data_IF_194059147145
#
_entry.id   IF_194059147145
#
_cell.length_a   1.000
_cell.length_b   1.000
_cell.length_c   1.000
_cell.angle_alpha   90.00
_cell.angle_beta   90.00
_cell.angle_gamma   90.00
#
_symmetry.space_group_name_H-M   'P 1'
#
loop_
_entity.id
_entity.type
_entity.pdbx_description
1 polymer ?
#
# COMPACT_ATOMS: atom_id res chain seq x y z
N UNK A 1 5.00 17.96 -0.44
CA UNK A 1 4.50 18.30 0.49
C UNK A 1 4.94 17.64 2.08
N UNK A 2 5.37 16.26 2.18
CA UNK A 2 5.57 15.35 2.83
C UNK A 2 7.05 15.40 3.50
N UNK A 3 8.12 15.94 2.33
CA UNK A 3 9.10 16.32 2.83
C UNK A 3 9.76 17.03 4.16
N UNK A 4 8.65 17.59 5.10
CA UNK A 4 9.48 18.07 6.28
C UNK A 4 8.06 17.48 7.54
N UNK A 5 7.77 15.98 7.40
CA UNK A 5 6.53 16.03 8.28
C UNK A 5 7.07 14.41 8.43
N UNK A 6 8.14 14.24 8.84
CA UNK A 6 8.80 12.81 9.55
C UNK A 6 8.02 12.25 10.18
N UNK A 7 7.43 13.22 10.80
CA UNK A 7 6.58 12.21 12.62
C UNK A 7 5.39 12.00 12.27
N UNK A 8 5.07 12.67 10.78
CA UNK A 8 3.32 12.30 11.19
C UNK A 8 2.99 10.90 11.03
N UNK A 9 2.40 10.58 12.15
CA UNK A 9 1.54 9.31 11.64
C UNK A 9 0.24 8.82 11.33
N UNK A 10 -0.19 9.91 10.90
CA UNK A 10 -1.11 9.43 10.11
C UNK A 10 -1.86 10.54 9.21
N UNK A 11 -2.04 9.99 7.97
CA UNK A 11 -2.32 11.20 7.29
C UNK A 11 -3.69 10.88 6.48
N UNK A 12 -4.70 11.27 6.97
CA UNK A 12 -6.21 11.39 5.69
C UNK A 12 -6.00 11.90 4.61
N UNK A 13 -4.84 11.62 3.78
CA UNK A 13 -5.20 11.51 2.62
C UNK A 13 -5.89 10.13 2.31
N UNK A 14 -6.62 9.97 1.01
CA UNK A 14 -7.54 9.00 0.19
C UNK A 14 -6.59 8.04 0.16
N UNK A 15 -5.53 8.27 -0.48
CA UNK A 15 -4.47 7.87 -0.94
C UNK A 15 -2.86 7.72 -0.73
N UNK A 16 -2.92 7.56 0.54
CA UNK A 16 -1.02 7.69 0.77
C UNK A 16 -0.61 7.15 0.01
N UNK A 17 -0.59 6.16 -1.16
CA UNK A 17 0.51 5.52 -2.11
C UNK A 17 0.30 6.74 -3.13
N UNK A 18 -0.05 7.30 -3.37
CA UNK A 18 -0.26 8.90 -4.50
C UNK A 18 0.93 9.39 -3.79
N UNK A 19 0.94 9.93 -2.69
CA UNK A 19 2.00 10.61 -1.96
C UNK A 19 3.48 10.31 -1.87
N UNK A 20 3.38 8.70 -1.89
CA UNK A 20 4.85 8.28 -2.27
C UNK A 20 5.65 8.50 -3.68
N UNK A 21 4.58 8.26 -4.56
CA UNK A 21 5.03 8.70 -5.77
C UNK A 21 5.75 10.05 -5.68
N UNK A 22 4.67 10.85 -5.38
CA UNK A 22 5.53 12.44 -5.54
C UNK A 22 6.88 12.73 -4.30
N UNK A 23 6.53 11.58 -3.45
CA UNK A 23 8.04 11.60 -2.82
C UNK A 23 9.43 11.10 -3.43
N UNK A 24 9.27 9.82 -4.07
CA UNK A 24 10.19 9.41 -4.79
C UNK A 24 10.57 9.69 -6.12
N UNK A 25 9.87 10.67 -6.39
CA UNK A 25 10.37 11.23 -7.75
C UNK A 25 11.66 12.41 -7.35
N UNK A 26 11.66 12.55 -6.38
CA UNK A 26 11.95 13.79 -6.21
C UNK A 26 13.49 13.02 -5.27
N UNK A 27 14.10 12.01 -4.97
CA UNK A 27 14.89 11.54 -4.05
C UNK A 27 15.47 10.56 -4.46
N UNK A 28 16.55 10.91 -5.51
CA UNK A 28 18.05 10.32 -6.18
C UNK A 28 18.70 9.88 -4.74
N UNK A 29 18.55 8.55 -4.14
CA UNK A 29 20.16 7.94 -3.55
C UNK A 29 20.52 8.20 -2.35
N UNK A 30 20.41 8.90 -1.69
CA UNK A 30 20.04 9.74 -0.34
C UNK A 30 18.99 9.20 0.56
N UNK A 31 20.07 8.27 1.93
CA UNK A 31 18.81 7.31 2.53
C UNK A 31 17.12 7.69 2.93
N UNK A 32 16.74 7.29 2.25
CA UNK A 32 15.08 7.73 2.10
C UNK A 32 14.94 7.85 3.70
N UNK A 33 13.90 8.90 3.65
CA UNK A 33 13.55 9.57 5.16
C UNK A 33 12.89 8.24 5.38
N UNK A 34 12.93 7.43 6.71
CA UNK A 34 11.42 6.55 7.26
C UNK A 34 10.44 7.58 7.88
N UNK A 35 9.35 7.31 7.02
CA UNK A 35 8.11 8.58 7.40
C UNK A 35 7.71 7.84 8.74
N UNK A 36 7.36 8.02 9.87
CA UNK A 36 6.15 7.79 11.20
C UNK A 36 4.99 7.26 10.56
N UNK A 37 4.76 7.69 9.39
CA UNK A 37 3.56 6.73 8.89
C UNK A 37 2.86 5.48 9.48
N UNK A 38 1.83 5.22 10.63
CA UNK A 38 1.15 4.05 11.28
C UNK A 38 -0.18 3.96 10.82
N UNK A 39 -0.61 4.51 10.42
CA UNK A 39 -2.08 4.82 9.40
C UNK A 39 -2.05 4.73 7.89
N UNK A 40 -2.15 3.80 6.80
CA UNK A 40 -2.58 4.07 5.55
C UNK A 40 -3.79 3.81 5.08
N UNK A 41 -4.25 4.82 3.75
CA UNK A 41 -4.62 3.77 2.83
C UNK A 41 -4.06 3.72 1.68
N UNK A 42 -3.99 2.95 0.90
CA UNK A 42 -3.69 2.70 -0.36
C UNK A 42 -4.06 2.35 -1.37
N UNK A 43 -5.78 3.18 -1.65
CA UNK A 43 -6.68 2.59 -2.99
C UNK A 43 -5.94 3.31 -4.36
N UNK A 44 -7.25 2.91 -5.57
CA UNK A 44 -6.94 3.69 -6.67
C UNK A 44 -8.15 4.20 -7.32
N UNK A 45 -8.17 5.20 -7.38
CA UNK A 45 -9.22 6.32 -8.23
C UNK A 45 -9.86 5.57 -9.34
N UNK A 46 -10.43 4.67 -9.75
CA UNK A 46 -10.68 3.65 -10.84
C UNK A 46 -11.91 4.45 -11.64
N UNK A 47 -11.92 6.04 -11.33
CA UNK A 47 -12.48 7.08 -12.01
C UNK A 47 -11.51 7.51 -13.87
N UNK A 48 -10.59 6.88 -13.52
CA UNK A 48 -9.48 6.39 -14.51
C UNK A 48 -9.40 5.87 -15.56
N UNK A 49 -9.97 5.92 -16.90
CA UNK A 49 -10.39 4.51 -17.79
C UNK A 49 -9.07 4.15 -18.76
N UNK A 50 -8.11 4.13 -17.81
CA UNK A 50 -6.66 3.64 -17.90
C UNK A 50 -6.70 2.15 -18.00
N UNK A 51 -6.08 1.53 -19.48
CA UNK A 51 -5.91 0.21 -19.96
C UNK A 51 -5.81 -0.75 -18.78
N UNK A 52 -6.71 -2.13 -18.09
CA UNK A 52 -5.94 -2.78 -17.81
C UNK A 52 -4.71 -2.76 -16.94
N UNK A 53 -3.82 -3.52 -18.12
CA UNK A 53 -2.37 -3.50 -18.09
C UNK A 53 -1.35 -2.99 -17.54
N UNK A 54 -1.77 -1.23 -17.93
CA UNK A 54 -1.38 0.47 -17.21
C UNK A 54 -1.36 0.04 -16.05
N UNK A 55 -2.97 0.09 -15.86
CA UNK A 55 -3.45 -0.22 -14.08
C UNK A 55 -2.43 -1.07 -13.32
N UNK A 56 -2.73 -2.18 -13.86
CA UNK A 56 -1.45 -3.02 -13.28
C UNK A 56 -0.11 -2.72 -13.06
N UNK A 57 0.68 -2.11 -13.63
CA UNK A 57 2.25 -1.95 -13.37
C UNK A 57 2.08 -0.46 -12.83
N UNK A 58 1.34 0.23 -13.06
CA UNK A 58 1.22 1.43 -12.21
C UNK A 58 1.35 1.46 -10.40
N UNK A 59 -0.09 0.49 -10.37
CA UNK A 59 -0.28 0.06 -8.71
C UNK A 59 0.69 -0.76 -8.54
N UNK A 60 1.22 -1.54 -9.15
CA UNK A 60 2.33 -2.70 -8.01
C UNK A 60 3.57 -1.49 -7.83
N UNK A 61 4.11 -0.85 -8.79
CA UNK A 61 4.98 0.01 -8.43
C UNK A 61 4.48 1.28 -7.26
N UNK A 62 3.49 1.42 -7.19
CA UNK A 62 2.63 2.10 -5.85
C UNK A 62 3.20 1.71 -5.05
N UNK A 63 2.15 0.63 -4.91
CA UNK A 63 2.64 -0.41 -3.31
C UNK A 63 4.09 -0.68 -3.25
N UNK A 64 4.86 -0.87 -3.85
CA UNK A 64 6.26 -1.59 -3.77
C UNK A 64 7.02 -0.01 -3.16
N UNK A 65 6.89 1.21 -3.81
CA UNK A 65 7.53 2.47 -3.65
C UNK A 65 6.76 2.48 -1.92
N UNK A 66 5.20 2.17 -1.91
CA UNK A 66 4.60 2.78 -0.24
C UNK A 66 5.33 1.93 0.77
N UNK A 67 5.53 0.87 0.50
CA UNK A 67 5.96 0.20 1.45
C UNK A 67 7.66 0.57 1.63
N UNK A 68 8.18 0.65 1.14
CA UNK A 68 9.85 1.04 1.10
C UNK A 68 9.82 2.41 2.03
N UNK A 69 8.77 3.35 1.55
CA UNK A 69 8.57 4.38 2.22
C UNK A 69 8.17 4.72 3.95
N UNK A 70 6.98 3.69 4.11
CA UNK A 70 6.48 3.63 5.20
C UNK A 70 6.88 1.83 5.73
N UNK A 71 7.64 1.96 6.33
CA UNK A 71 7.84 0.75 6.77
C UNK A 71 7.39 0.22 8.07
N UNK A 72 6.81 1.50 9.01
CA UNK A 72 5.95 1.45 10.12
C UNK A 72 4.92 1.51 10.36
N UNK A 73 4.12 1.29 9.29
CA UNK A 73 2.83 0.82 8.66
C UNK A 73 2.34 -0.29 9.78
N UNK A 74 1.38 0.39 10.55
CA UNK A 74 0.39 -0.49 12.00
C UNK A 74 -1.13 -1.00 11.26
N UNK A 75 -1.32 0.36 11.00
CA UNK A 75 -3.07 -0.13 9.87
C UNK A 75 -2.93 -0.03 8.53
N UNK A 76 -3.36 -0.96 7.37
CA UNK A 76 -3.51 -0.55 6.32
C UNK A 76 -4.69 -1.11 6.15
N UNK A 77 -5.26 -0.11 5.03
CA UNK A 77 -6.61 -0.13 3.79
C UNK A 77 -5.78 -0.03 2.52
N UNK A 78 -6.14 -1.29 1.77
CA UNK A 78 -6.13 -1.52 0.52
C UNK A 78 -7.13 -1.83 -0.20
N UNK A 79 -6.72 -1.51 -1.84
CA UNK A 79 -7.72 -1.91 -3.03
C UNK A 79 -6.49 -2.32 -4.05
N UNK A 80 -7.03 -3.59 -3.53
CA UNK A 80 -6.32 -4.73 -4.98
C UNK A 80 -6.50 -5.28 -5.65
N UNK A 81 -5.46 -5.01 -6.78
CA UNK A 81 -5.65 -4.97 -7.96
C UNK A 81 -4.76 -6.06 -8.69
N UNK A 82 -4.22 -6.30 -7.92
CA UNK A 82 -2.68 -7.48 -8.23
C UNK A 82 -2.40 -8.34 -7.21
N UNK A 83 -1.81 -9.76 -7.52
CA UNK A 83 -1.60 -10.51 -6.63
C UNK A 83 0.49 -10.05 -5.94
N UNK A 84 0.68 -9.97 -7.04
CA UNK A 84 2.08 -9.70 -6.57
C UNK A 84 2.27 -8.88 -5.64
N UNK A 85 1.39 -7.79 -5.30
CA UNK A 85 1.14 -6.56 -4.19
C UNK A 85 1.68 -7.50 -2.65
N UNK A 86 1.03 -8.68 -2.78
CA UNK A 86 1.41 -9.54 -1.79
C UNK A 86 2.75 -9.42 -1.25
N UNK A 87 3.80 -10.07 -1.79
CA UNK A 87 4.62 -9.76 -1.65
C UNK A 87 6.00 -8.97 -0.76
N UNK A 88 4.79 -7.94 -1.38
CA UNK A 88 5.52 -6.49 -1.21
C UNK A 88 4.78 -5.66 0.69
N UNK A 89 3.81 -6.28 0.47
CA UNK A 89 2.80 -6.20 2.08
C UNK A 89 3.51 -7.15 3.26
N UNK A 90 4.47 -8.88 3.12
CA UNK A 90 5.29 -9.29 3.56
C UNK A 90 6.66 -8.24 4.52
N UNK A 91 7.21 -7.54 3.76
CA UNK A 91 8.01 -6.56 4.74
C UNK A 91 7.14 -5.38 4.96
N UNK A 92 5.77 -5.03 5.18
CA UNK A 92 5.87 -4.92 6.64
C UNK A 92 5.28 -5.27 8.20
N UNK A 93 6.89 -5.13 8.52
CA UNK A 93 6.66 -5.67 9.90
C UNK A 93 6.22 -5.36 11.25
N UNK A 94 5.20 -4.31 11.10
CA UNK A 94 4.72 -3.76 12.09
C UNK A 94 2.62 -3.65 11.97
N UNK A 95 2.62 -4.54 10.68
CA UNK A 95 1.17 -4.40 10.41
C UNK A 95 0.56 -4.89 11.21
N UNK A 96 -0.72 -4.69 11.68
CA UNK A 96 -1.60 -5.35 13.22
C UNK A 96 -2.91 -5.25 12.61
N UNK A 97 -3.12 -4.14 11.39
CA UNK A 97 -5.07 -4.12 11.16
C UNK A 97 -4.68 -4.26 9.68
N UNK A 98 -5.32 -4.99 8.61
CA UNK A 98 -5.46 -5.08 7.17
C UNK A 98 -6.60 -4.96 6.78
N UNK A 99 -7.29 -4.48 5.76
CA UNK A 99 -8.67 -4.01 5.51
C UNK A 99 -8.24 -4.03 4.00
N UNK A 100 -8.98 -4.66 3.07
CA UNK A 100 -8.30 -5.62 1.72
C UNK A 100 -9.95 -5.33 1.07
N UNK A 101 -9.81 -4.32 0.18
CA UNK A 101 -10.90 -4.28 -0.63
C UNK A 101 -10.41 -4.91 -2.27
N UNK A 102 -11.31 -6.01 -2.82
CA UNK A 102 -10.86 -6.61 -4.44
C UNK A 102 -11.58 -5.71 -5.13
N UNK A 103 -10.85 -5.35 -6.07
CA UNK A 103 -11.85 -4.16 -7.46
C UNK A 103 -12.38 -5.53 -8.26
N UNK A 104 -14.01 -5.14 -8.57
CA UNK A 104 -15.14 -5.58 -9.14
C UNK A 104 -14.81 -6.01 -10.37
N UNK A 105 -12.59 -4.98 -10.92
CA UNK A 105 -12.51 -5.54 -12.47
C UNK A 105 -11.20 -6.56 -12.32
N UNK A 106 -10.83 -6.97 -11.27
CA UNK A 106 -9.70 -8.37 -10.65
C UNK A 106 -10.64 -9.13 -11.48
N UNK A 107 -9.64 -10.20 -12.58
CA UNK A 107 -10.09 -11.40 -12.75
C UNK A 107 -9.49 -12.39 -11.71
N UNK A 108 -8.93 -12.23 -10.54
CA UNK A 108 -8.30 -12.36 -9.34
C UNK A 108 -9.46 -13.46 -8.38
N UNK A 109 -9.23 -14.40 -8.24
CA UNK A 109 -9.63 -15.30 -7.10
C UNK A 109 -8.63 -15.08 -6.01
N UNK A 110 -9.33 -15.11 -4.83
CA UNK A 110 -8.70 -14.76 -3.43
C UNK A 110 -8.11 -15.98 -3.37
N UNK A 111 -7.05 -16.03 -3.65
CA UNK A 111 -5.91 -16.78 -2.74
C UNK A 111 -5.33 -16.14 -1.40
N UNK A 112 -5.98 -16.27 -0.65
CA UNK A 112 -5.49 -15.66 0.64
C UNK A 112 -4.32 -16.34 1.47
N UNK A 113 -3.02 -17.51 0.76
CA UNK A 113 -2.20 -18.61 1.18
C UNK A 113 -0.93 -16.96 1.47
N UNK A 114 -1.24 -15.88 1.37
CA UNK A 114 -0.32 -14.97 1.48
C UNK A 114 -0.30 -14.50 3.10
N UNK A 115 -1.51 -14.66 3.10
CA UNK A 115 -1.81 -14.45 5.08
C UNK A 115 -0.68 -15.49 6.25
N UNK A 116 -0.41 -16.45 5.37
CA UNK A 116 0.51 -17.28 6.23
C UNK A 116 1.93 -16.24 6.84
N UNK A 117 2.47 -15.47 5.51
CA UNK A 117 3.32 -14.93 5.60
C UNK A 117 3.69 -13.69 6.69
N UNK A 118 1.80 -12.78 6.81
CA UNK A 118 1.61 -11.94 7.57
C UNK A 118 1.17 -11.96 8.80
N UNK A 119 0.03 -13.20 9.13
CA UNK A 119 -1.10 -13.48 9.81
C UNK A 119 -0.40 -13.55 11.36
N UNK A 120 0.32 -13.78 11.65
CA UNK A 120 1.08 -13.94 13.10
C UNK A 120 0.91 -12.76 13.73
N UNK A 121 1.56 -11.21 12.96
CA UNK A 121 1.80 -10.42 13.63
C UNK A 121 0.18 -9.50 12.92
N UNK A 122 -0.76 -9.88 12.29
CA UNK A 122 -2.35 -9.19 12.06
C UNK A 122 -2.98 -9.88 13.71
N UNK A 123 -3.93 -8.75 13.91
CA UNK A 123 -4.42 -8.86 15.28
C UNK A 123 -6.26 -8.47 14.31
N UNK A 124 -6.43 -7.53 13.21
CA UNK A 124 -7.28 -7.55 12.89
C UNK A 124 -6.98 -7.77 10.86
N UNK A 125 -8.48 -8.61 10.51
CA UNK A 125 -8.32 -8.43 9.23
C UNK A 125 -9.69 -8.15 8.71
N UNK A 126 -9.75 -7.50 7.65
CA UNK A 126 -11.43 -7.12 6.81
C UNK A 126 -10.93 -7.45 5.66
N UNK A 127 -11.89 -8.26 4.81
CA UNK A 127 -12.26 -8.81 3.50
C UNK A 127 -12.93 -8.31 2.94
N UNK A 128 -13.44 -7.47 2.24
CA UNK A 128 -14.29 -6.81 1.16
C UNK A 128 -14.00 -6.89 -0.36
N UNK A 129 -15.23 -8.12 -0.49
CA UNK A 129 -15.30 -9.12 -2.10
C UNK A 129 -16.41 -8.04 -2.97
#
# INVERSE_FOLDING_TARGET
MLKNHTKLTSLRYTDSSRAACHIDANNTEKARPEYGLRKCSWTYDTSSYEKRNTLYISFLERITSSVLLFPLVEELEILLLCEDCFEYLKKLKHLRSLKMNFSIYSTYQADFSFLSGIGQQLRHLRIMI
#
